data_IF_219588265131
#
_entry.id   IF_219588265131
#
_cell.length_a   1.000
_cell.length_b   1.000
_cell.length_c   1.000
_cell.angle_alpha   90.00
_cell.angle_beta   90.00
_cell.angle_gamma   90.00
#
_symmetry.space_group_name_H-M   'P 1'
#
loop_
_entity.id
_entity.type
_entity.pdbx_description
1 polymer ?
#
# COMPACT_ATOMS: atom_id res chain seq x y z
N UNK A 1 -14.54 26.05 13.69
CA UNK A 1 -12.64 25.88 13.92
C UNK A 1 -12.15 25.35 15.02
N UNK A 2 -11.66 24.29 15.19
CA UNK A 2 -11.09 24.02 16.48
C UNK A 2 -9.55 25.01 16.29
N UNK A 3 -9.30 25.42 17.94
CA UNK A 3 -8.04 26.35 18.37
C UNK A 3 -6.96 25.77 17.84
N UNK A 4 -6.06 26.47 16.55
CA UNK A 4 -4.59 25.63 16.61
C UNK A 4 -3.94 25.59 17.69
N UNK A 5 -3.93 26.32 18.85
CA UNK A 5 -3.42 26.60 19.79
C UNK A 5 -3.01 25.49 20.99
N UNK A 6 -4.18 24.66 20.37
CA UNK A 6 -3.81 22.99 21.35
C UNK A 6 -3.22 21.85 20.67
N UNK A 7 -2.10 22.02 19.96
CA UNK A 7 -1.79 21.06 18.81
C UNK A 7 0.02 21.47 19.02
N UNK A 8 0.78 20.51 18.76
CA UNK A 8 2.14 20.74 18.74
C UNK A 8 2.39 21.30 17.35
N UNK A 9 2.03 21.20 16.40
CA UNK A 9 2.27 21.70 14.68
C UNK A 9 1.38 22.16 14.45
N UNK A 10 0.22 22.52 15.21
CA UNK A 10 -1.02 23.09 14.88
C UNK A 10 -0.77 24.31 14.04
N UNK A 11 0.44 25.57 14.59
CA UNK A 11 0.74 26.77 13.32
C UNK A 11 0.82 25.95 11.99
N UNK A 12 1.68 25.35 11.76
CA UNK A 12 2.45 24.49 10.36
C UNK A 12 1.15 24.20 9.90
N UNK A 13 -0.01 23.36 10.77
CA UNK A 13 -1.10 22.92 9.74
C UNK A 13 -1.74 23.54 9.79
N UNK A 14 -2.32 25.04 9.96
CA UNK A 14 -2.88 25.99 9.49
C UNK A 14 -2.29 26.46 8.67
N UNK A 15 -0.90 26.91 8.64
CA UNK A 15 -0.56 27.52 7.39
C UNK A 15 -1.11 26.98 6.17
N UNK A 16 -0.47 25.20 6.45
CA UNK A 16 -0.75 24.59 5.19
C UNK A 16 -1.91 24.68 4.69
N UNK A 17 -2.95 24.46 5.33
CA UNK A 17 -4.36 24.92 5.02
C UNK A 17 -4.69 26.79 4.73
N UNK A 18 -4.36 27.34 4.85
CA UNK A 18 -4.52 28.30 4.52
C UNK A 18 -3.88 28.64 2.59
N UNK A 19 -2.73 28.10 3.03
CA UNK A 19 -2.37 28.25 1.73
C UNK A 19 -2.83 26.98 0.47
N UNK A 20 -3.51 25.76 0.85
CA UNK A 20 -4.37 24.97 0.13
C UNK A 20 -5.98 25.38 -0.19
N UNK A 21 -6.52 26.11 0.51
CA UNK A 21 -7.70 26.98 0.31
C UNK A 21 -8.70 26.42 1.25
N UNK A 22 -7.80 25.92 2.29
CA UNK A 22 -9.08 25.58 3.59
C UNK A 22 -9.48 24.26 3.66
N UNK A 23 -10.00 23.37 5.06
CA UNK A 23 -9.88 21.98 4.86
C UNK A 23 -11.39 21.31 3.52
N UNK A 24 -11.99 21.93 3.82
CA UNK A 24 -12.70 22.02 2.15
C UNK A 24 -12.37 21.73 1.33
N UNK A 25 -11.14 22.20 0.83
CA UNK A 25 -10.40 21.97 -0.23
C UNK A 25 -9.41 20.00 0.09
N UNK A 26 -9.64 19.71 0.98
CA UNK A 26 -8.82 18.82 1.30
C UNK A 26 -9.42 17.19 0.99
N UNK A 27 -9.78 16.39 0.05
CA UNK A 27 -10.08 15.44 -0.34
C UNK A 27 -9.56 13.90 0.38
N UNK A 28 -8.09 13.84 0.45
CA UNK A 28 -7.61 12.66 1.22
C UNK A 28 -6.54 13.52 1.69
N UNK A 29 -6.05 12.74 3.02
CA UNK A 29 -4.34 13.35 3.46
C UNK A 29 -3.70 11.72 3.68
N UNK A 30 -2.54 11.51 3.26
CA UNK A 30 -1.35 10.47 3.62
C UNK A 30 -0.26 11.05 4.29
N UNK A 31 0.31 9.92 4.16
CA UNK A 31 2.01 10.54 5.09
C UNK A 31 3.21 9.23 4.61
N UNK A 32 4.25 9.49 4.14
CA UNK A 32 5.42 8.84 4.50
C UNK A 32 6.09 9.10 5.52
N UNK A 33 7.62 8.74 5.60
CA UNK A 33 8.53 8.70 6.37
C UNK A 33 8.16 10.53 6.72
N UNK A 34 9.07 10.82 6.07
CA UNK A 34 9.57 12.34 5.94
C UNK A 34 8.51 13.27 4.87
N UNK A 35 7.57 12.63 4.45
CA UNK A 35 6.34 13.82 3.71
C UNK A 35 5.05 13.74 3.90
N UNK A 36 4.46 14.44 4.39
CA UNK A 36 2.92 14.74 4.24
C UNK A 36 1.98 15.04 2.66
N UNK A 37 1.59 13.91 1.86
CA UNK A 37 0.72 14.35 1.20
C UNK A 37 -0.76 14.36 1.35
N UNK A 38 -0.89 15.71 0.53
CA UNK A 38 -2.53 16.22 0.27
C UNK A 38 -3.06 16.07 -1.07
N UNK A 39 -4.05 15.54 -1.61
CA UNK A 39 -4.66 15.34 -2.51
C UNK A 39 -6.11 16.25 -2.42
N UNK A 40 -5.63 17.56 -2.86
CA UNK A 40 -6.77 18.27 -3.00
C UNK A 40 -7.91 18.24 -3.59
N UNK A 41 -8.89 18.39 -3.39
CA UNK A 41 -10.90 18.66 -3.90
C UNK A 41 -10.25 19.36 -5.17
N UNK A 42 -9.79 20.23 -5.72
CA UNK A 42 -9.52 21.65 -6.44
C UNK A 42 -8.17 22.33 -6.51
N UNK A 43 -7.37 21.96 -7.00
CA UNK A 43 -5.99 22.87 -7.27
C UNK A 43 -5.67 23.94 -7.71
N UNK A 44 -7.11 24.55 -8.67
CA UNK A 44 -6.58 25.95 -8.38
C UNK A 44 -6.53 27.16 -7.00
N UNK A 45 -7.17 26.26 -5.87
CA UNK A 45 -7.11 27.19 -4.85
C UNK A 45 -6.06 27.31 -4.09
N UNK A 46 -4.61 26.33 -4.71
CA UNK A 46 -3.68 26.19 -3.88
C UNK A 46 -2.52 27.39 -4.15
N UNK A 47 -2.31 27.77 -3.39
CA UNK A 47 -1.51 28.99 -3.41
C UNK A 47 0.33 28.42 -3.34
N UNK A 48 0.80 27.89 -4.31
CA UNK A 48 1.83 27.00 -3.98
C UNK A 48 3.00 27.84 -3.70
N UNK A 49 2.98 29.19 -3.73
CA UNK A 49 4.41 30.04 -3.16
C UNK A 49 3.91 30.24 -1.44
N UNK A 50 2.60 30.54 -1.15
CA UNK A 50 2.58 30.52 0.12
C UNK A 50 2.93 28.79 0.67
N UNK A 51 2.76 27.82 0.08
CA UNK A 51 2.88 26.75 0.48
C UNK A 51 4.28 26.18 1.05
N UNK A 52 5.30 26.49 -0.12
CA UNK A 52 6.65 26.66 -0.07
C UNK A 52 7.12 27.41 1.04
N UNK A 53 6.30 28.25 1.48
CA UNK A 53 7.30 29.26 2.57
C UNK A 53 6.51 28.85 4.06
N UNK A 54 6.26 28.24 3.97
CA UNK A 54 5.43 27.56 5.23
C UNK A 54 6.69 27.08 6.16
N UNK A 55 6.62 27.56 7.23
CA UNK A 55 7.57 27.45 8.36
C UNK A 55 7.75 25.58 8.87
N UNK A 56 8.98 25.20 8.35
CA UNK A 56 9.17 23.37 8.84
C UNK A 56 9.11 22.74 7.06
N UNK A 57 8.50 23.14 6.44
CA UNK A 57 8.49 22.46 5.12
C UNK A 57 9.85 23.19 4.28
N UNK A 58 10.95 21.59 4.31
CA UNK A 58 11.64 21.82 3.43
C UNK A 58 11.43 21.98 1.95
N UNK A 59 10.57 21.61 1.42
CA UNK A 59 10.33 21.67 0.07
C UNK A 59 8.98 20.94 -0.17
N UNK A 60 8.33 21.49 -1.16
CA UNK A 60 7.14 21.24 -2.17
C UNK A 60 6.67 20.77 -3.08
N UNK A 61 6.28 19.43 -3.54
CA UNK A 61 6.36 18.30 -4.29
C UNK A 61 5.05 18.75 -5.26
N UNK A 62 4.70 18.45 -6.21
CA UNK A 62 3.23 18.07 -6.91
C UNK A 62 4.24 17.08 -7.76
N UNK A 63 3.37 15.76 -7.48
CA UNK A 63 3.27 14.81 -8.23
C UNK A 63 2.20 14.07 -8.10
N UNK A 64 1.30 12.98 -9.57
CA UNK A 64 0.31 11.90 -8.89
C UNK A 64 -1.05 12.66 -8.75
N UNK A 65 -1.05 13.65 -9.14
CA UNK A 65 -2.21 14.55 -8.39
C UNK A 65 -2.33 14.99 -6.61
N UNK A 66 -1.03 14.81 -6.22
CA UNK A 66 -0.65 14.96 -4.49
C UNK A 66 -0.05 16.61 -4.34
N UNK A 67 -0.30 17.38 -3.43
CA UNK A 67 0.78 18.20 -2.96
C UNK A 67 1.57 17.17 -1.77
N UNK A 68 2.87 17.20 -2.22
CA UNK A 68 3.54 16.59 -1.23
C UNK A 68 4.65 17.54 -0.14
N UNK A 69 4.59 17.79 1.13
CA UNK A 69 5.29 18.37 1.53
C UNK A 69 6.15 17.72 2.49
N UNK A 70 7.52 18.19 2.08
CA UNK A 70 8.70 17.66 2.50
C UNK A 70 9.02 18.46 4.03
N UNK A 71 8.86 17.35 4.97
CA UNK A 71 8.89 18.07 6.73
C UNK A 71 10.06 17.69 7.63
N UNK A 72 10.03 16.40 7.35
CA UNK A 72 11.39 15.52 8.06
C UNK A 72 10.89 14.61 8.74
N UNK A 73 11.26 13.83 9.69
CA UNK A 73 11.01 12.61 11.02
C UNK A 73 9.68 13.07 11.26
N UNK A 74 8.96 14.49 11.76
CA UNK A 74 7.99 14.65 12.68
C UNK A 74 6.84 14.80 11.85
N UNK A 75 6.75 13.76 10.76
CA UNK A 75 5.67 13.91 9.88
C UNK A 75 4.65 13.58 10.24
N UNK A 76 4.35 12.24 10.92
CA UNK A 76 3.39 11.43 11.90
C UNK A 76 2.92 12.09 12.99
N UNK A 77 3.48 12.80 13.31
CA UNK A 77 2.92 13.99 14.44
C UNK A 77 1.79 15.00 13.71
N UNK A 78 3.07 15.59 13.08
CA UNK A 78 2.02 16.58 12.46
C UNK A 78 0.53 16.20 11.29
N UNK A 79 0.60 14.90 10.97
CA UNK A 79 -0.01 14.04 10.16
C UNK A 79 -1.58 13.73 11.25
N UNK A 80 -1.24 13.78 12.47
CA UNK A 80 -1.93 13.47 13.49
C UNK A 80 -2.19 14.64 13.75
N UNK A 81 -1.76 15.81 13.79
CA UNK A 81 -2.67 17.28 13.98
C UNK A 81 -3.05 17.80 12.68
N UNK A 82 -2.73 17.69 11.62
CA UNK A 82 -3.38 17.69 10.88
C UNK A 82 -4.92 17.46 10.27
N UNK A 83 -5.08 15.52 10.43
CA UNK A 83 -6.09 15.39 10.50
C UNK A 83 -7.21 15.71 11.42
N UNK A 84 -6.75 16.01 12.46
CA UNK A 84 -7.79 16.25 13.80
C UNK A 84 -8.27 18.07 13.01
N UNK A 85 -7.44 18.77 12.98
CA UNK A 85 -8.01 19.98 12.34
C UNK A 85 -8.67 19.89 11.23
N UNK A 86 -8.40 19.46 9.97
CA UNK A 86 -9.14 19.35 9.04
C UNK A 86 -10.46 18.11 8.91
N UNK A 87 -10.22 17.24 9.60
CA UNK A 87 -11.37 16.47 9.86
C UNK A 87 -11.49 15.45 8.41
N UNK A 88 -10.68 15.68 7.59
CA UNK A 88 -10.26 15.32 6.13
C UNK A 88 -10.23 13.71 6.06
N UNK A 89 -10.19 12.90 5.20
CA UNK A 89 -10.66 11.01 5.24
C UNK A 89 -9.24 10.69 5.28
N UNK A 90 -8.56 9.94 6.52
CA UNK A 90 -7.50 9.96 7.10
C UNK A 90 -6.84 8.26 5.72
N UNK A 91 -6.02 8.47 5.35
CA UNK A 91 -5.57 7.57 3.83
C UNK A 91 -4.50 6.90 4.45
N UNK A 92 -3.96 7.36 5.82
CA UNK A 92 -3.21 6.16 6.13
C UNK A 92 -1.47 6.50 5.52
N UNK A 93 -0.74 5.38 6.35
CA UNK A 93 1.07 5.55 5.62
C UNK A 93 0.89 4.69 4.64
N UNK A 94 1.85 5.66 3.73
CA UNK A 94 2.24 5.43 2.16
C UNK A 94 3.91 5.08 2.31
N UNK A 95 4.34 3.85 1.53
CA UNK A 95 5.59 4.20 1.70
C UNK A 95 6.20 5.26 0.60
N UNK A 96 7.25 5.65 1.15
CA UNK A 96 8.71 6.24 0.41
C UNK A 96 8.40 6.15 -1.24
N UNK A 97 8.38 6.64 -1.83
CA UNK A 97 8.44 6.40 -3.56
C UNK A 97 9.87 7.49 -3.99
N UNK A 98 10.42 7.12 -4.60
CA UNK A 98 11.59 7.64 -5.02
C UNK A 98 11.42 8.90 -5.23
N UNK A 99 12.62 9.94 -4.85
CA UNK A 99 12.83 11.00 -5.12
C UNK A 99 13.02 11.65 -6.27
N UNK A 100 11.73 11.97 -6.60
CA UNK A 100 11.34 12.43 -8.36
C UNK A 100 12.09 13.66 -8.67
N UNK A 101 13.20 13.62 -9.74
CA UNK A 101 13.70 14.77 -10.10
C UNK A 101 13.49 14.92 -11.57
N UNK A 102 12.22 16.32 -11.52
CA UNK A 102 11.92 17.30 -12.51
C UNK A 102 10.73 17.06 -12.68
N UNK A 103 10.18 18.54 -13.03
CA UNK A 103 9.03 18.80 -13.26
C UNK A 103 8.43 17.77 -14.85
N UNK A 104 7.61 17.13 -14.94
CA UNK A 104 6.84 15.76 -16.04
C UNK A 104 5.56 16.67 -15.77
N UNK A 105 5.04 17.86 -17.31
CA UNK A 105 3.55 17.57 -17.56
C UNK A 105 2.44 16.75 -17.27
N UNK A 106 1.64 16.00 -16.53
CA UNK A 106 0.83 15.13 -16.50
C UNK A 106 0.44 14.92 -17.84
N UNK A 107 0.45 14.23 -18.69
CA UNK A 107 -0.28 13.63 -19.51
C UNK A 107 -1.38 12.60 -18.72
N UNK A 108 -2.62 12.38 -19.36
CA UNK A 108 -3.60 11.58 -18.11
C UNK A 108 -3.07 10.10 -18.35
N UNK A 109 -2.94 9.37 -17.25
CA UNK A 109 -1.79 8.18 -17.48
C UNK A 109 -2.72 6.70 -18.20
N UNK A 110 -2.36 6.75 -19.02
CA UNK A 110 -2.23 5.64 -20.18
C UNK A 110 -3.31 4.50 -19.71
N UNK A 111 -3.99 3.32 -19.92
CA UNK A 111 -4.59 2.78 -19.45
C UNK A 111 -3.45 1.30 -18.37
N UNK A 112 -2.65 1.28 -19.41
CA UNK A 112 -1.18 0.29 -18.78
C UNK A 112 -0.93 1.25 -17.72
N UNK A 113 -0.27 2.15 -17.71
CA UNK A 113 -0.32 2.86 -16.19
C UNK A 113 -1.01 2.58 -14.99
N UNK A 114 -2.27 3.28 -15.54
CA UNK A 114 -3.11 2.95 -14.58
C UNK A 114 -3.08 1.40 -13.56
N UNK A 115 -3.35 0.44 -14.45
CA UNK A 115 -3.08 -1.02 -14.29
C UNK A 115 -1.86 -1.29 -13.46
N UNK A 116 -0.74 -0.66 -13.80
CA UNK A 116 0.35 -0.94 -13.17
C UNK A 116 0.79 0.07 -11.76
N UNK A 117 0.18 1.28 -11.72
CA UNK A 117 -0.36 1.98 -10.63
C UNK A 117 -1.26 0.88 -9.64
N UNK A 118 -2.45 0.21 -10.11
CA UNK A 118 -3.46 -0.75 -9.13
C UNK A 118 -2.25 -1.72 -8.67
N UNK A 119 -1.65 -2.74 -9.86
CA UNK A 119 -0.58 -3.28 -8.88
C UNK A 119 0.22 -3.16 -8.02
N UNK A 120 0.97 -2.05 -8.02
CA UNK A 120 1.71 -1.05 -7.07
C UNK A 120 0.99 -1.08 -5.74
N UNK A 121 0.01 -0.16 -6.28
CA UNK A 121 -0.81 -0.14 -4.96
C UNK A 121 -1.24 -1.79 -3.72
N UNK A 122 -1.75 -2.51 -4.48
CA UNK A 122 -1.59 -3.45 -3.75
C UNK A 122 -1.09 -4.66 -3.35
N UNK A 123 0.59 -4.53 -3.83
CA UNK A 123 1.65 -4.88 -3.46
C UNK A 123 2.17 -4.13 -2.11
N UNK A 124 2.20 -2.48 -2.02
CA UNK A 124 3.25 -1.67 -0.85
C UNK A 124 2.26 -2.10 0.42
N UNK A 125 1.20 -1.79 0.47
CA UNK A 125 0.93 -3.04 2.35
C UNK A 125 1.65 -4.41 2.64
N UNK A 126 1.86 -5.14 1.55
CA UNK A 126 2.98 -6.55 1.64
C UNK A 126 4.30 -6.59 1.78
N UNK A 127 5.23 -5.12 1.70
CA UNK A 127 6.23 -5.08 1.56
C UNK A 127 7.06 -5.53 2.43
N UNK A 128 6.36 -5.22 3.91
CA UNK A 128 7.06 -4.97 5.16
C UNK A 128 7.57 -6.63 5.32
N UNK A 129 6.17 -7.34 5.12
CA UNK A 129 6.54 -8.59 5.52
C UNK A 129 7.12 -9.37 4.14
N UNK A 130 7.23 -8.92 3.23
CA UNK A 130 8.29 -9.80 2.18
C UNK A 130 9.35 -9.14 2.60
N UNK A 131 9.92 -8.55 3.27
CA UNK A 131 11.13 -7.81 3.65
C UNK A 131 12.01 -8.18 4.53
N UNK A 132 10.73 -8.56 5.66
CA UNK A 132 10.88 -9.22 6.87
C UNK A 132 11.17 -10.48 6.80
N UNK A 133 10.47 -11.85 5.62
CA UNK A 133 10.29 -13.27 5.39
C UNK A 133 12.15 -13.11 4.67
N UNK A 134 12.01 -12.31 3.28
CA UNK A 134 13.31 -12.57 2.69
C UNK A 134 14.72 -12.27 3.97
N UNK A 135 14.72 -11.20 4.73
CA UNK A 135 15.65 -11.25 5.58
C UNK A 135 15.75 -12.34 6.70
N UNK A 136 14.86 -12.81 6.87
CA UNK A 136 14.76 -14.49 7.62
C UNK A 136 14.95 -15.62 6.91
N UNK A 137 14.90 -15.73 5.44
CA UNK A 137 15.73 -16.80 4.94
C UNK A 137 17.38 -16.58 4.33
N UNK A 138 17.61 -15.35 4.44
CA UNK A 138 19.11 -14.61 4.35
C UNK A 138 19.73 -15.11 5.68
N UNK A 139 19.47 -15.66 6.76
CA UNK A 139 19.79 -15.85 8.04
C UNK A 139 20.07 -17.36 7.87
N UNK A 140 18.90 -17.89 7.80
CA UNK A 140 18.48 -19.40 7.85
C UNK A 140 19.85 -19.32 6.57
N UNK A 141 19.45 -19.04 5.19
CA UNK A 141 21.15 -19.63 4.53
C UNK A 141 22.74 -19.25 5.12
N UNK A 142 22.43 -18.43 5.85
CA UNK A 142 23.55 -18.24 6.81
C UNK A 142 23.84 -19.29 7.36
N UNK A 143 22.54 -19.98 8.10
CA UNK A 143 23.10 -20.67 9.37
C UNK A 143 23.68 -21.98 8.97
N UNK A 144 22.62 -22.58 7.33
CA UNK A 144 23.11 -23.28 6.67
C UNK A 144 24.47 -23.68 6.50
N UNK A 145 24.40 -22.57 5.82
CA UNK A 145 26.01 -22.55 4.87
C UNK A 145 27.05 -22.36 6.00
N UNK A 146 27.20 -21.83 7.23
CA UNK A 146 28.32 -21.93 7.91
C UNK A 146 28.08 -23.68 8.61
N UNK A 147 27.27 -24.25 8.72
CA UNK A 147 27.47 -25.46 9.45
C UNK A 147 26.25 -25.38 10.46
N UNK A 148 26.01 -24.41 11.19
CA UNK A 148 25.69 -24.18 12.20
C UNK A 148 24.30 -24.97 12.88
N UNK A 149 23.49 -25.34 11.79
CA UNK A 149 22.27 -26.56 11.52
C UNK A 149 22.12 -26.87 10.40
N UNK A 150 21.80 -28.40 10.71
CA UNK A 150 21.87 -29.43 9.24
C UNK A 150 20.63 -28.38 8.58
N UNK A 151 20.47 -28.85 7.59
CA UNK A 151 19.21 -27.94 6.31
C UNK A 151 17.64 -28.86 7.01
N UNK A 152 17.96 -29.73 6.98
CA UNK A 152 16.58 -30.70 7.68
C UNK A 152 16.18 -30.47 9.24
N UNK A 153 17.14 -30.26 9.44
CA UNK A 153 16.67 -29.80 11.72
C UNK A 153 15.14 -28.97 11.61
N UNK A 154 14.61 -29.39 12.66
CA UNK A 154 13.79 -29.05 13.01
C UNK A 154 13.08 -27.16 13.30
N UNK A 155 14.66 -26.65 13.88
CA UNK A 155 14.64 -25.70 13.67
C UNK A 155 14.67 -24.68 12.30
N UNK A 156 15.52 -25.59 11.34
CA UNK A 156 15.38 -24.67 9.84
C UNK A 156 14.42 -24.86 9.52
N UNK A 157 13.57 -26.03 9.76
CA UNK A 157 12.21 -25.76 9.28
C UNK A 157 11.06 -25.74 9.91
N UNK A 158 11.15 -24.86 10.75
CA UNK A 158 10.56 -23.99 11.98
C UNK A 158 10.76 -22.64 10.66
N UNK A 159 12.30 -22.00 10.90
CA UNK A 159 12.54 -20.65 10.60
C UNK A 159 11.91 -20.55 9.12
N UNK A 160 12.20 -22.01 8.28
CA UNK A 160 11.66 -21.49 6.79
C UNK A 160 9.93 -21.37 6.76
N UNK A 161 9.08 -22.11 7.60
CA UNK A 161 7.79 -21.81 7.47
C UNK A 161 7.40 -20.16 8.06
N UNK A 162 8.07 -19.97 8.67
CA UNK A 162 8.34 -18.37 9.10
C UNK A 162 8.80 -17.09 8.44
N UNK A 163 9.50 -17.59 7.69
CA UNK A 163 10.14 -17.15 6.99
C UNK A 163 9.29 -17.15 5.28
N UNK A 164 8.63 -17.85 4.94
CA UNK A 164 7.71 -18.55 4.16
C UNK A 164 6.28 -17.84 4.10
N UNK A 165 5.60 -17.27 5.12
CA UNK A 165 4.48 -17.16 5.56
C UNK A 165 4.28 -16.08 4.72
N UNK A 166 5.20 -14.68 4.59
CA UNK A 166 4.60 -13.40 3.98
C UNK A 166 4.26 -14.05 2.44
N UNK A 167 5.31 -15.19 1.77
CA UNK A 167 5.11 -15.66 0.46
C UNK A 167 4.44 -16.58 -0.10
N UNK A 168 3.87 -17.42 0.78
CA UNK A 168 3.06 -18.66 0.91
C UNK A 168 1.88 -17.78 0.90
N UNK A 169 1.04 -16.90 2.00
CA UNK A 169 -0.30 -16.25 2.22
C UNK A 169 0.06 -15.02 1.42
N UNK A 170 0.66 -14.41 0.33
CA UNK A 170 0.37 -13.33 -0.59
C UNK A 170 -0.69 -13.30 -1.18
N UNK A 171 -1.43 -14.47 -1.60
CA UNK A 171 -2.81 -13.93 -2.19
C UNK A 171 -3.83 -13.18 -0.89
N UNK A 172 -3.91 -13.25 0.42
CA UNK A 172 -4.47 -12.86 1.82
C UNK A 172 -4.05 -11.34 1.65
N UNK A 173 -2.86 -10.73 1.59
CA UNK A 173 -2.28 -9.73 1.97
C UNK A 173 -2.88 -9.02 0.64
N UNK A 174 -2.56 -9.49 -0.45
CA UNK A 174 -3.04 -8.91 -2.07
C UNK A 174 -4.34 -8.85 -1.86
N UNK A 175 -5.49 -9.39 -1.67
CA UNK A 175 -6.88 -10.01 -1.79
C UNK A 175 -7.19 -8.81 -0.37
N UNK A 176 -6.88 -8.57 0.55
CA UNK A 176 -6.82 -7.37 1.53
C UNK A 176 -6.71 -5.93 0.98
N UNK A 177 -5.93 -5.71 0.36
CA UNK A 177 -5.48 -4.42 0.01
C UNK A 177 -6.32 -4.37 -1.62
N UNK A 178 -6.32 -5.68 -2.51
CA UNK A 178 -7.37 -5.13 -3.09
C UNK A 178 -8.46 -4.19 -3.00
N UNK A 179 -9.22 -5.23 -2.36
CA UNK A 179 -10.55 -4.88 -1.92
C UNK A 179 -10.32 -3.53 -1.17
N UNK A 180 -9.39 -2.85 -0.36
CA UNK A 180 -9.48 -1.50 -0.44
C UNK A 180 -9.39 -0.64 -1.59
N UNK A 181 -8.57 -1.20 -2.34
CA UNK A 181 -8.50 -0.30 -3.53
C UNK A 181 -9.35 -0.44 -4.27
N UNK A 182 -10.40 -1.13 -4.57
CA UNK A 182 -11.55 -1.41 -5.35
C UNK A 182 -12.77 -1.03 -4.67
N UNK A 183 -12.56 -0.28 -3.39
CA UNK A 183 -13.48 0.10 -2.46
C UNK A 183 -14.37 -1.16 -1.99
N UNK A 184 -13.99 -2.12 -2.22
CA UNK A 184 -14.86 -3.43 -1.70
C UNK A 184 -14.70 -3.85 -0.16
N UNK A 185 -15.64 -4.29 0.22
CA UNK A 185 -15.31 -4.40 1.92
C UNK A 185 -14.24 -5.44 1.84
N UNK A 186 -13.06 -5.26 3.03
CA UNK A 186 -12.32 -6.47 2.67
C UNK A 186 -12.00 -7.97 3.33
N UNK A 187 -13.13 -8.23 4.03
CA UNK A 187 -13.69 -9.25 4.39
C UNK A 187 -13.71 -10.17 2.60
N UNK A 188 -14.16 -9.67 1.49
CA UNK A 188 -14.56 -10.21 0.61
C UNK A 188 -13.43 -10.41 -0.10
N UNK A 189 -12.24 -9.83 -0.09
CA UNK A 189 -10.96 -9.81 -0.65
C UNK A 189 -9.97 -10.81 -0.43
N UNK A 190 -10.46 -11.19 1.54
CA UNK A 190 -9.99 -12.11 1.97
C UNK A 190 -10.58 -13.44 1.64
N UNK A 191 -11.45 -13.81 1.72
CA UNK A 191 -12.77 -14.60 1.16
C UNK A 191 -12.08 -15.00 -0.34
N UNK A 192 -11.89 -13.97 -1.44
CA UNK A 192 -11.38 -14.58 -2.95
C UNK A 192 -10.16 -15.03 -2.63
N UNK A 193 -9.44 -14.34 -1.99
CA UNK A 193 -7.95 -15.06 -1.33
C UNK A 193 -7.97 -16.87 -1.13
N UNK A 194 -9.08 -16.99 -0.03
CA UNK A 194 -9.22 -18.30 0.47
C UNK A 194 -9.68 -19.31 -0.50
N UNK A 195 -10.56 -19.03 -1.66
CA UNK A 195 -11.20 -19.70 -2.62
C UNK A 195 -9.92 -19.91 -3.39
N UNK A 196 -9.22 -19.42 -3.95
CA UNK A 196 -7.91 -19.59 -4.50
C UNK A 196 -6.85 -20.44 -3.55
N UNK A 197 -6.64 -20.37 -2.56
CA UNK A 197 -5.91 -21.39 -1.30
C UNK A 197 -6.60 -22.30 -1.17
N UNK A 198 -7.99 -22.68 -1.49
CA UNK A 198 -7.99 -23.69 -0.84
C UNK A 198 -7.75 -24.79 -1.32
N UNK A 199 -8.21 -26.53 -0.38
CA UNK A 199 -7.30 -27.01 -1.02
C UNK A 199 -7.38 -28.24 -2.10
N UNK A 200 -8.58 -28.03 -2.33
CA UNK A 200 -9.27 -28.22 -4.41
C UNK A 200 -8.23 -28.04 -5.04
N UNK A 201 -7.73 -26.43 -5.11
CA UNK A 201 -6.84 -25.94 -6.18
C UNK A 201 -5.55 -26.04 -5.55
N UNK A 202 -5.46 -26.30 -4.47
CA UNK A 202 -3.75 -25.91 -4.10
C UNK A 202 -2.70 -27.25 -4.06
N UNK A 203 -4.03 -28.40 -3.38
CA UNK A 203 -3.03 -29.89 -3.48
C UNK A 203 -4.07 -30.96 -4.41
N UNK A 204 -4.33 -30.40 -5.87
CA UNK A 204 -5.53 -31.34 -6.33
C UNK A 204 -4.76 -32.86 -6.90
N UNK A 205 -5.21 -33.97 -6.37
CA UNK A 205 -5.18 -35.30 -6.63
C UNK A 205 -4.15 -35.24 -7.31
N UNK A 206 -3.13 -36.40 -7.46
CA UNK A 206 -2.61 -36.99 -8.92
C UNK A 206 -3.38 -36.61 -9.71
N UNK A 207 -2.44 -36.04 -11.27
CA UNK A 207 -3.52 -36.24 -12.64
C UNK A 207 -4.15 -35.49 -12.70
N UNK A 208 -5.16 -34.68 -11.58
CA UNK A 208 -6.31 -33.41 -11.57
C UNK A 208 -5.16 -32.38 -12.03
N UNK A 209 -5.80 -31.71 -13.71
CA UNK A 209 -4.93 -30.43 -13.41
C UNK A 209 -6.30 -29.45 -13.93
N UNK A 210 -7.70 -30.05 -14.02
CA UNK A 210 -8.76 -29.18 -13.80
C UNK A 210 -10.10 -29.63 -13.07
N UNK A 211 -11.21 -28.92 -13.04
CA UNK A 211 -12.50 -29.46 -12.37
C UNK A 211 -13.42 -28.60 -13.83
N UNK A 212 -14.39 -29.64 -13.93
CA UNK A 212 -14.90 -29.23 -15.02
C UNK A 212 -16.20 -28.37 -14.14
N UNK A 213 -16.57 -27.17 -14.94
CA UNK A 213 -17.74 -25.72 -14.10
C UNK A 213 -18.93 -25.83 -15.61
N UNK A 214 -19.74 -26.76 -16.00
CA UNK A 214 -20.61 -26.70 -16.52
C UNK A 214 -19.95 -26.24 -18.35
N UNK A 215 -19.33 -25.39 -18.82
CA UNK A 215 -19.10 -24.59 -20.16
C UNK A 215 -17.58 -24.46 -19.80
N UNK A 216 -17.01 -24.32 -18.74
CA UNK A 216 -15.68 -24.22 -18.65
C UNK A 216 -14.95 -25.33 -17.57
N UNK A 217 -13.50 -25.28 -17.93
CA UNK A 217 -13.24 -25.89 -17.23
C UNK A 217 -12.35 -24.66 -16.24
N UNK A 218 -12.75 -24.96 -14.89
CA UNK A 218 -11.61 -24.53 -13.71
C UNK A 218 -10.29 -25.12 -13.96
N UNK A 219 -8.74 -24.17 -13.56
CA UNK A 219 -7.95 -25.40 -13.62
C UNK A 219 -7.53 -25.42 -11.98
N UNK A 220 -6.81 -26.68 -11.82
CA UNK A 220 -6.24 -26.72 -10.83
C UNK A 220 -4.94 -26.40 -10.41
N UNK A 221 -4.85 -25.29 -10.11
CA UNK A 221 -3.38 -24.50 -10.25
C UNK A 221 -3.45 -24.14 -8.87
N UNK A 222 -1.69 -24.17 -7.64
CA UNK A 222 -1.45 -23.93 -6.83
C UNK A 222 -1.11 -22.25 -6.97
N UNK A 223 -2.03 -21.59 -6.63
CA UNK A 223 -1.86 -20.13 -6.20
C UNK A 223 -1.11 -19.56 -5.13
N UNK A 224 -0.14 -20.58 -4.60
CA UNK A 224 0.64 -19.78 -3.27
C UNK A 224 1.77 -18.72 -4.11
N UNK A 225 1.74 -17.20 -3.66
CA UNK A 225 2.86 -16.57 -4.15
C UNK A 225 2.05 -15.97 -5.26
N UNK A 226 1.13 -15.98 -5.94
CA UNK A 226 0.03 -15.71 -6.96
C UNK A 226 -0.32 -14.23 -6.04
N UNK A 227 -0.56 -13.42 -7.09
CA UNK A 227 -0.73 -11.89 -6.76
C UNK A 227 -2.17 -11.46 -7.95
N UNK A 228 -1.89 -12.16 -9.33
CA UNK A 228 -2.78 -11.14 -10.28
C UNK A 228 -4.36 -12.17 -10.60
N UNK A 229 -4.31 -13.42 -10.35
CA UNK A 229 -5.76 -13.43 -9.77
C UNK A 229 -6.47 -13.31 -8.80
N UNK A 230 -5.70 -12.82 -7.21
CA UNK A 230 -6.64 -12.98 -6.55
C UNK A 230 -7.07 -10.92 -6.69
N UNK A 231 -6.63 -10.09 -7.50
CA UNK A 231 -6.21 -8.67 -7.63
C UNK A 231 -7.34 -8.64 -8.55
N UNK A 232 -7.47 -9.57 -9.80
CA UNK A 232 -8.00 -9.84 -10.98
C UNK A 232 -9.59 -9.67 -10.21
N UNK A 233 -9.83 -10.93 -9.48
CA UNK A 233 -11.06 -11.29 -9.24
C UNK A 233 -11.73 -10.42 -7.94
N UNK A 234 -10.88 -10.08 -7.37
CA UNK A 234 -11.66 -8.72 -6.54
C UNK A 234 -12.08 -7.22 -7.51
N UNK A 235 -11.45 -7.10 -8.61
CA UNK A 235 -11.64 -6.08 -9.53
C UNK A 235 -13.20 -6.54 -9.96
N UNK A 236 -12.93 -8.17 -11.12
CA UNK A 236 -13.96 -8.35 -10.93
C UNK A 236 -15.50 -8.24 -10.14
N UNK A 237 -14.55 -8.25 -8.64
CA UNK A 237 -16.43 -8.39 -7.95
C UNK A 237 -16.59 -6.86 -7.83
N UNK A 238 -15.46 -5.83 -8.09
CA UNK A 238 -16.11 -4.77 -7.41
C UNK A 238 -17.19 -4.50 -8.58
N UNK A 239 -17.33 -4.65 -9.56
CA UNK A 239 -18.33 -4.17 -11.12
C UNK A 239 -19.60 -4.70 -10.67
N UNK A 240 -19.70 -5.20 -9.80
CA UNK A 240 -21.27 -5.85 -9.18
C UNK A 240 -21.54 -5.50 -8.11
#
# INVERSE_FOLDING_TARGET
MQNASNYEYGKMCSDILDAIGGAGNVKNVFHCITRLRIVPVNRDLVAMDKLKNVSGIMKVLESSGQLQCVIGTTVPEVYADFLAMTGAAAGGEVSPEPADKGEIEEKKPNLLTRGLNTLASCVTPGLYAIVAGGMIKGVISLFTSLGLFPADSDIITVLEAVGDAPFYFMPFIIGYAAAKRFKVKEIFGIMVAGILMYSTFLSPPEGVTSYSFGLFDIPAYNYKGSIFPVILSVWIFSLF
#
